data_IF_244494557151
#
_entry.id   IF_244494557151
#
_cell.length_a   1.000
_cell.length_b   1.000
_cell.length_c   1.000
_cell.angle_alpha   90.00
_cell.angle_beta   90.00
_cell.angle_gamma   90.00
#
_symmetry.space_group_name_H-M   'P 1'
#
loop_
_entity.id
_entity.type
_entity.pdbx_description
1 polymer ?
#
# COMPACT_ATOMS: atom_id res chain seq x y z
N UNK A 1 9.66 27.63 -15.98
CA UNK A 1 9.38 26.40 -16.21
C UNK A 1 9.33 25.87 -14.40
N UNK A 2 7.81 25.90 -14.32
CA UNK A 2 7.62 24.93 -12.62
C UNK A 2 8.91 23.43 -12.99
N UNK A 3 9.59 23.06 -12.25
CA UNK A 3 10.38 21.97 -11.96
C UNK A 3 9.24 20.88 -11.70
N UNK A 4 9.78 20.23 -12.73
CA UNK A 4 8.91 18.72 -11.87
C UNK A 4 9.35 17.95 -10.64
N UNK A 5 7.76 17.92 -9.75
CA UNK A 5 7.92 17.63 -8.21
C UNK A 5 8.96 17.10 -7.94
N UNK A 6 9.47 15.75 -8.17
CA UNK A 6 10.31 14.94 -8.18
C UNK A 6 11.62 15.37 -7.88
N UNK A 7 11.68 16.61 -8.49
CA UNK A 7 12.86 16.93 -8.56
C UNK A 7 13.70 17.98 -7.36
N UNK A 8 12.00 17.71 -6.13
CA UNK A 8 12.05 19.09 -4.84
C UNK A 8 12.96 18.16 -4.29
N UNK A 9 13.86 19.09 -3.20
CA UNK A 9 14.44 18.30 -2.28
C UNK A 9 14.00 17.85 -1.21
N UNK A 10 12.35 17.83 -1.06
CA UNK A 10 11.43 16.93 -0.41
C UNK A 10 11.18 16.00 -0.78
N UNK A 11 11.18 15.30 -1.88
CA UNK A 11 10.69 14.31 -2.52
C UNK A 11 12.44 13.70 -2.68
N UNK A 12 13.14 13.41 -1.46
CA UNK A 12 14.18 13.10 -1.55
C UNK A 12 15.05 12.80 0.27
N UNK A 13 13.79 12.48 0.97
CA UNK A 13 13.82 12.37 1.92
C UNK A 13 14.83 10.98 2.63
N UNK A 14 14.45 9.88 1.72
CA UNK A 14 15.44 8.77 2.48
C UNK A 14 15.61 7.83 1.07
N UNK A 15 16.38 7.95 1.10
CA UNK A 15 17.03 6.64 0.00
C UNK A 15 17.66 4.84 0.01
N UNK A 16 17.43 4.38 -0.41
CA UNK A 16 18.38 2.50 -0.66
C UNK A 16 18.91 2.83 -0.15
N UNK A 17 20.23 3.34 -0.35
CA UNK A 17 21.51 3.82 0.28
C UNK A 17 21.29 3.83 1.45
N UNK A 18 21.11 5.04 2.10
CA UNK A 18 20.97 5.48 3.61
C UNK A 18 20.11 4.51 4.29
N UNK A 19 19.37 3.40 3.54
CA UNK A 19 18.61 2.12 4.74
C UNK A 19 19.46 1.32 4.75
N UNK A 20 19.95 0.51 3.65
CA UNK A 20 21.07 -0.47 3.39
C UNK A 20 22.20 -0.22 4.55
N UNK A 21 22.80 1.29 4.39
CA UNK A 21 23.98 1.71 5.15
C UNK A 21 23.79 2.01 6.95
N UNK A 22 22.22 1.46 7.25
CA UNK A 22 21.86 1.94 8.66
C UNK A 22 22.15 0.47 9.62
N UNK A 23 22.55 0.79 10.80
CA UNK A 23 22.24 -0.05 11.79
C UNK A 23 21.04 -0.53 12.31
N UNK A 24 20.95 -2.23 12.79
CA UNK A 24 19.40 -2.57 12.99
C UNK A 24 18.63 -1.73 14.37
N UNK A 25 19.98 -0.83 15.49
CA UNK A 25 19.15 -0.36 16.12
C UNK A 25 18.68 1.21 15.33
N UNK A 26 19.07 1.43 14.35
CA UNK A 26 18.60 3.01 13.49
C UNK A 26 17.42 2.47 12.88
N UNK A 27 17.38 1.27 12.25
CA UNK A 27 16.12 0.68 11.28
C UNK A 27 15.13 0.91 12.22
N UNK A 28 15.38 0.15 13.83
CA UNK A 28 14.15 0.24 14.71
C UNK A 28 13.63 1.35 15.20
N UNK A 29 14.95 2.41 15.64
CA UNK A 29 14.39 3.65 15.84
C UNK A 29 13.57 4.36 14.71
N UNK A 30 13.48 4.20 13.36
CA UNK A 30 13.23 4.65 12.16
C UNK A 30 11.44 4.05 12.43
N UNK A 31 11.17 2.75 12.63
CA UNK A 31 10.06 2.28 12.65
C UNK A 31 9.37 2.16 13.95
N UNK A 32 9.90 2.74 15.12
CA UNK A 32 9.28 3.39 16.05
C UNK A 32 8.50 4.60 16.12
N UNK A 33 9.10 5.62 15.90
CA UNK A 33 9.25 7.25 15.17
C UNK A 33 7.78 6.77 14.35
N UNK A 34 7.97 6.20 13.00
CA UNK A 34 7.01 6.11 11.98
C UNK A 34 5.51 5.73 12.59
N UNK A 35 5.57 5.08 13.80
CA UNK A 35 4.60 4.10 14.19
C UNK A 35 3.68 5.09 15.65
N UNK A 36 4.98 5.89 16.22
CA UNK A 36 4.21 6.43 17.85
C UNK A 36 5.14 8.15 17.87
N UNK A 37 5.49 8.25 16.72
CA UNK A 37 6.21 9.86 16.74
C UNK A 37 7.34 10.05 17.37
N UNK A 38 7.87 11.09 17.54
CA UNK A 38 9.13 11.56 18.07
C UNK A 38 9.29 11.37 20.00
N UNK A 39 7.69 11.29 20.55
CA UNK A 39 7.58 11.37 21.76
C UNK A 39 7.92 9.72 22.50
N UNK A 40 7.70 9.34 24.01
CA UNK A 40 8.06 8.46 24.42
C UNK A 40 6.48 7.73 24.71
N UNK A 41 5.26 8.13 24.28
CA UNK A 41 4.24 7.97 24.49
C UNK A 41 4.38 6.14 23.40
N UNK A 42 4.20 5.09 23.64
CA UNK A 42 4.48 3.58 23.53
C UNK A 42 3.15 3.21 23.49
N UNK A 43 2.16 3.21 22.46
CA UNK A 43 0.50 2.70 22.34
C UNK A 43 0.92 1.04 22.42
N UNK A 44 0.16 0.77 23.45
CA UNK A 44 0.22 -1.05 23.18
C UNK A 44 -0.93 -2.05 22.18
N UNK A 45 -0.42 -2.52 21.30
CA UNK A 45 -1.20 -2.68 20.22
C UNK A 45 -2.26 -4.06 20.61
N UNK A 46 -2.78 -4.32 22.30
CA UNK A 46 -3.19 -5.52 22.61
C UNK A 46 -4.48 -4.88 23.16
N UNK A 47 -4.02 -3.67 23.79
CA UNK A 47 -5.27 -3.26 24.99
C UNK A 47 -5.24 -1.78 24.06
N UNK A 48 -5.01 -1.08 23.26
CA UNK A 48 -4.74 0.27 22.50
C UNK A 48 -4.48 1.34 23.68
N UNK A 49 -4.02 0.80 24.94
CA UNK A 49 -3.25 2.36 25.83
C UNK A 49 -1.55 2.48 26.16
N UNK A 50 -1.80 3.91 26.16
CA UNK A 50 -0.21 3.87 26.16
C UNK A 50 0.26 4.40 27.87
N UNK A 51 0.02 2.69 28.14
CA UNK A 51 0.54 2.54 29.58
C UNK A 51 2.08 2.96 29.49
N UNK A 52 2.48 3.12 30.92
CA UNK A 52 3.93 3.26 31.58
C UNK A 52 4.17 1.17 30.57
N UNK A 53 4.48 0.85 29.77
CA UNK A 53 5.71 -0.04 29.69
C UNK A 53 6.86 -0.39 30.12
N UNK A 54 7.46 -1.90 30.02
CA UNK A 54 8.62 -1.89 30.56
C UNK A 54 9.25 -2.20 29.10
N UNK A 55 10.68 -0.97 28.73
CA UNK A 55 11.27 -2.00 27.51
C UNK A 55 12.09 -2.87 27.98
N UNK A 56 12.72 -3.64 27.08
CA UNK A 56 13.45 -4.58 27.20
C UNK A 56 14.53 -4.51 26.12
N UNK A 57 15.76 -3.77 26.32
CA UNK A 57 16.59 -3.23 25.16
C UNK A 57 16.96 -4.17 24.25
N UNK A 58 17.45 -5.35 25.07
CA UNK A 58 18.40 -6.73 24.35
C UNK A 58 17.24 -7.24 23.22
N UNK A 59 16.45 -7.16 23.36
CA UNK A 59 15.50 -7.59 22.71
C UNK A 59 14.10 -6.92 21.94
N UNK A 60 14.39 -5.55 22.02
CA UNK A 60 13.60 -4.56 21.42
C UNK A 60 12.21 -4.82 21.92
N UNK A 61 11.80 -5.17 23.03
CA UNK A 61 10.07 -5.50 22.61
C UNK A 61 9.97 -4.84 24.38
N UNK A 62 8.30 -4.45 24.64
CA UNK A 62 7.96 -3.93 25.56
C UNK A 62 6.99 -4.87 26.13
N UNK A 63 7.09 -4.95 27.53
CA UNK A 63 6.03 -5.46 28.08
C UNK A 63 4.80 -4.45 28.81
N UNK A 64 3.62 -5.08 28.72
CA UNK A 64 2.47 -3.84 28.84
C UNK A 64 2.26 -3.84 30.35
N UNK A 65 2.46 -2.79 30.72
CA UNK A 65 2.07 -2.75 32.58
C UNK A 65 0.52 -3.14 32.73
N UNK A 66 -0.41 -2.74 31.82
CA UNK A 66 -1.66 -3.32 31.58
C UNK A 66 -2.20 -4.23 31.55
N UNK A 67 -2.06 -4.71 30.15
CA UNK A 67 -2.74 -6.17 29.71
C UNK A 67 -1.75 -7.29 29.94
N UNK A 68 -0.01 -6.76 30.60
CA UNK A 68 0.82 -8.09 30.87
C UNK A 68 1.10 -9.00 29.43
N UNK A 69 0.84 -8.03 27.84
CA UNK A 69 1.61 -9.04 27.31
C UNK A 69 2.63 -8.13 26.93
N UNK A 70 3.58 -8.97 25.87
CA UNK A 70 4.90 -8.90 25.23
C UNK A 70 4.26 -8.20 23.85
N UNK A 71 4.69 -7.05 23.32
CA UNK A 71 5.00 -6.46 22.18
C UNK A 71 6.13 -5.99 21.58
N UNK A 72 6.30 -5.84 19.99
CA UNK A 72 7.64 -5.02 19.68
C UNK A 72 6.76 -3.97 18.61
N UNK A 73 8.00 -3.24 18.16
CA UNK A 73 7.55 -2.06 17.17
C UNK A 73 6.63 -2.95 16.23
N UNK A 74 6.78 -3.73 15.80
CA UNK A 74 6.05 -4.30 14.66
C UNK A 74 4.56 -5.39 14.73
N UNK A 75 4.64 -5.53 16.58
CA UNK A 75 3.51 -6.11 16.76
C UNK A 75 2.47 -4.99 16.35
N UNK A 76 1.40 -5.98 15.80
CA UNK A 76 -0.19 -5.80 15.32
C UNK A 76 0.24 -4.74 14.01
N UNK A 77 1.01 -5.19 13.13
CA UNK A 77 1.54 -4.46 12.17
C UNK A 77 1.53 -5.26 10.86
N UNK A 78 1.57 -5.36 9.72
CA UNK A 78 1.98 -6.22 8.11
C UNK A 78 3.01 -6.76 8.65
N UNK A 79 4.08 -5.99 9.34
CA UNK A 79 5.30 -6.82 9.91
C UNK A 79 6.07 -7.50 11.04
N UNK A 80 4.62 -7.75 11.93
CA UNK A 80 4.60 -8.77 12.83
C UNK A 80 5.21 -10.04 12.91
N UNK A 81 5.84 -10.43 13.32
CA UNK A 81 6.88 -12.19 13.12
C UNK A 81 7.61 -11.99 12.34
N UNK A 82 8.40 -11.10 12.06
CA UNK A 82 9.43 -10.89 10.67
C UNK A 82 10.72 -11.84 11.21
N UNK A 83 11.13 -12.12 9.83
CA UNK A 83 12.09 -13.00 10.20
C UNK A 83 13.55 -11.96 9.42
N UNK A 84 13.03 -11.51 8.57
CA UNK A 84 13.99 -10.85 7.94
C UNK A 84 14.37 -9.34 8.83
N UNK A 85 15.82 -8.81 8.57
CA UNK A 85 15.85 -7.72 9.31
C UNK A 85 15.19 -6.16 8.88
N UNK A 86 15.44 -5.14 10.08
CA UNK A 86 14.29 -4.11 9.84
C UNK A 86 14.38 -3.43 8.14
N UNK A 87 15.87 -2.99 8.16
CA UNK A 87 15.92 -2.54 7.18
C UNK A 87 16.03 -2.80 5.74
N UNK A 88 15.87 -4.27 5.78
CA UNK A 88 15.03 -4.81 4.62
C UNK A 88 13.88 -4.74 4.30
N UNK A 89 12.94 -4.69 5.36
CA UNK A 89 11.71 -4.09 4.92
C UNK A 89 11.49 -2.87 4.51
N UNK A 90 12.27 -1.96 5.12
CA UNK A 90 12.32 -0.25 5.08
C UNK A 90 12.23 -0.11 3.50
N UNK A 91 13.87 -1.28 3.07
CA UNK A 91 14.37 -0.92 1.52
C UNK A 91 13.20 -1.23 0.40
N UNK A 92 12.52 -2.53 0.82
CA UNK A 92 11.06 -3.08 0.44
C UNK A 92 10.19 -2.16 0.06
N UNK A 93 9.76 -1.05 1.08
CA UNK A 93 8.91 0.03 1.22
C UNK A 93 9.37 0.90 -0.01
N UNK A 94 10.43 1.09 0.24
CA UNK A 94 11.12 2.36 -0.68
C UNK A 94 11.16 2.13 -2.12
N UNK A 95 11.56 0.63 -2.36
CA UNK A 95 11.73 0.13 -3.98
C UNK A 95 10.14 -0.32 -4.51
N UNK A 96 8.93 -0.30 -3.38
CA UNK A 96 7.70 -0.12 -3.84
C UNK A 96 7.16 0.88 -3.85
N UNK A 97 7.21 1.82 -3.22
CA UNK A 97 7.09 3.00 -3.15
C UNK A 97 7.40 4.32 -4.44
N UNK A 98 8.44 4.39 -5.05
CA UNK A 98 9.07 4.68 -6.12
C UNK A 98 8.87 4.27 -7.37
N UNK A 99 8.31 3.25 -7.34
CA UNK A 99 8.13 1.91 -8.49
C UNK A 99 6.63 2.53 -9.16
N UNK A 100 6.35 3.74 -9.64
CA UNK A 100 5.22 4.40 -10.08
C UNK A 100 4.53 3.33 -10.49
N UNK A 101 5.06 2.47 -11.87
CA UNK A 101 4.14 1.37 -12.32
C UNK A 101 4.39 0.28 -11.76
N UNK A 102 4.48 -0.13 -10.60
CA UNK A 102 4.96 -1.16 -9.32
C UNK A 102 6.18 -1.90 -9.81
N UNK A 103 7.01 -3.22 -9.35
CA UNK A 103 7.53 -3.83 -9.15
C UNK A 103 7.28 -5.28 -9.08
N UNK A 104 8.18 -6.05 -9.31
CA UNK A 104 7.96 -7.12 -10.16
C UNK A 104 8.38 -7.69 -8.64
N UNK A 105 8.02 -9.01 -7.95
CA UNK A 105 8.25 -10.17 -6.71
C UNK A 105 9.88 -10.83 -7.45
N UNK A 106 10.03 -10.92 -8.54
CA UNK A 106 11.40 -11.23 -9.02
C UNK A 106 12.28 -9.99 -8.85
N UNK A 107 12.17 -9.04 -9.30
CA UNK A 107 13.17 -8.00 -9.54
C UNK A 107 13.26 -7.56 -8.10
N UNK A 108 12.20 -7.44 -7.01
CA UNK A 108 12.85 -7.50 -5.50
C UNK A 108 13.38 -8.49 -4.55
N UNK A 109 13.88 -10.07 -5.08
CA UNK A 109 14.39 -10.64 -4.96
C UNK A 109 15.91 -10.28 -5.30
N UNK A 110 15.72 -9.79 -6.21
CA UNK A 110 17.10 -9.38 -6.58
C UNK A 110 17.96 -8.94 -5.97
N UNK A 111 16.90 -7.43 -5.94
CA UNK A 111 17.28 -5.95 -5.12
C UNK A 111 17.73 -6.33 -3.58
N UNK A 112 17.24 -7.63 -3.36
CA UNK A 112 17.47 -7.53 -1.51
C UNK A 112 18.25 -8.59 -1.13
N UNK A 113 18.36 -9.22 -2.25
CA UNK A 113 19.29 -10.60 -2.48
C UNK A 113 18.41 -11.83 -1.29
N UNK A 114 16.85 -11.91 -1.79
CA UNK A 114 16.14 -12.66 -0.56
C UNK A 114 15.48 -13.82 -1.84
N UNK A 115 14.97 -15.11 -1.35
CA UNK A 115 14.13 -15.49 -2.57
C UNK A 115 12.91 -15.12 -2.71
N UNK A 116 12.37 -15.34 -4.11
CA UNK A 116 10.89 -15.22 -4.70
C UNK A 116 10.14 -15.59 -4.11
N UNK A 117 9.80 -16.11 -2.80
CA UNK A 117 9.04 -16.32 -2.22
C UNK A 117 8.57 -15.48 -0.89
N UNK A 118 10.02 -15.05 -0.37
CA UNK A 118 9.57 -13.97 0.55
C UNK A 118 9.34 -12.56 0.01
N UNK A 119 9.91 -12.05 -1.50
CA UNK A 119 9.84 -11.34 -2.02
C UNK A 119 8.12 -11.28 -2.32
N UNK A 120 7.75 -11.82 -2.95
CA UNK A 120 6.39 -12.45 -3.13
C UNK A 120 5.69 -11.90 -1.88
N UNK A 121 5.64 -13.11 -1.00
CA UNK A 121 4.90 -12.68 0.52
C UNK A 121 4.94 -11.04 1.37
N UNK A 122 6.48 -10.67 1.27
CA UNK A 122 6.75 -9.45 1.52
C UNK A 122 5.40 -8.30 0.67
N UNK A 123 5.95 -8.12 -0.29
CA UNK A 123 5.10 -6.97 -1.65
C UNK A 123 3.40 -7.47 -1.24
N UNK A 124 3.07 -8.81 -1.18
CA UNK A 124 1.78 -8.77 -0.71
C UNK A 124 1.11 -7.87 0.18
N UNK A 125 1.93 -8.45 1.71
CA UNK A 125 1.35 -7.92 2.65
C UNK A 125 1.98 -6.24 1.99
N UNK A 126 2.45 -5.48 2.00
CA UNK A 126 3.02 -4.14 0.96
C UNK A 126 1.27 -3.62 0.84
N UNK A 127 0.92 -4.54 -0.15
CA UNK A 127 -0.25 -3.84 -1.24
C UNK A 127 -1.62 -4.43 -0.05
N UNK A 128 -1.39 -5.09 0.69
CA UNK A 128 -2.94 -5.52 1.99
C UNK A 128 -2.82 -4.35 2.70
N UNK A 129 -1.69 -3.60 3.29
CA UNK A 129 -1.49 -2.69 4.23
C UNK A 129 -2.25 -1.30 3.14
N UNK A 130 -2.09 -1.00 2.24
CA UNK A 130 -2.48 0.16 1.33
C UNK A 130 -3.76 -0.15 0.73
N UNK A 131 -4.95 -1.50 0.89
CA UNK A 131 -6.37 -2.00 0.38
C UNK A 131 -6.82 -1.45 2.16
N UNK A 132 -6.23 -2.26 3.08
CA UNK A 132 -6.83 -1.85 4.65
C UNK A 132 -6.66 -0.05 4.95
N UNK A 133 -5.55 0.31 4.64
CA UNK A 133 -5.88 1.78 5.00
C UNK A 133 -6.20 2.89 4.21
N UNK A 134 -6.96 2.48 3.51
CA UNK A 134 -7.73 2.72 2.74
C UNK A 134 -9.06 3.52 3.37
N UNK A 135 -8.96 5.33 2.77
CA UNK A 135 -10.29 6.00 3.24
C UNK A 135 -11.36 5.97 2.26
N UNK A 136 -12.26 5.15 3.16
CA UNK A 136 -13.55 4.43 2.73
C UNK A 136 -14.76 5.70 2.40
N UNK A 137 -14.60 6.77 2.99
CA UNK A 137 -15.54 7.86 3.20
C UNK A 137 -15.92 8.53 1.93
N UNK A 138 -17.39 8.91 1.97
CA UNK A 138 -18.09 9.08 1.03
C UNK A 138 -17.68 10.26 0.30
N UNK A 139 -17.32 10.55 -1.23
CA UNK A 139 -16.85 11.54 -1.92
C UNK A 139 -17.91 12.54 -1.99
N UNK A 140 -16.98 13.55 -1.80
CA UNK A 140 -18.51 15.16 -1.78
C UNK A 140 -17.96 15.73 -3.12
N UNK A 141 -19.01 16.86 -3.76
CA UNK A 141 -18.92 17.29 -4.79
C UNK A 141 -19.05 17.17 -6.04
N UNK A 142 -18.39 17.63 -6.83
CA UNK A 142 -18.03 16.52 -8.59
C UNK A 142 -17.25 15.36 -8.21
N UNK A 143 -17.44 14.33 -9.02
CA UNK A 143 -17.20 13.08 -8.94
C UNK A 143 -17.34 12.49 -10.40
N UNK A 144 -15.90 12.63 -10.94
CA UNK A 144 -15.92 11.68 -12.29
C UNK A 144 -16.29 10.33 -12.35
N UNK A 145 -16.65 9.54 -12.85
CA UNK A 145 -16.34 8.07 -12.38
C UNK A 145 -16.15 7.32 -14.07
N UNK A 146 -15.44 6.19 -13.85
CA UNK A 146 -15.12 5.90 -15.29
C UNK A 146 -14.91 4.44 -15.03
N UNK A 147 -14.66 3.33 -15.44
CA UNK A 147 -15.01 2.38 -15.78
C UNK A 147 -14.04 1.14 -16.81
N UNK A 148 -13.13 0.57 -16.18
CA UNK A 148 -12.47 -0.16 -17.26
C UNK A 148 -12.90 -2.00 -16.92
N UNK A 149 -13.43 -2.53 -17.92
CA UNK A 149 -13.36 -3.68 -18.19
C UNK A 149 -12.48 -4.56 -18.28
N UNK A 150 -11.97 -5.25 -17.49
CA UNK A 150 -10.62 -6.62 -17.13
C UNK A 150 -10.91 -7.99 -17.55
N UNK A 151 -10.86 -8.80 -17.95
CA UNK A 151 -10.72 -10.10 -18.35
C UNK A 151 -10.65 -10.64 -19.53
N UNK A 152 -10.51 -11.96 -20.07
CA UNK A 152 -10.95 -12.55 -21.32
C UNK A 152 -12.15 -11.99 -21.95
N UNK A 153 -11.86 -11.95 -23.39
CA UNK A 153 -12.70 -11.58 -24.38
C UNK A 153 -13.08 -13.20 -24.79
N UNK A 154 -14.42 -13.69 -24.45
CA UNK A 154 -14.50 -15.07 -25.16
C UNK A 154 -14.37 -15.31 -26.36
N UNK A 155 -13.40 -16.23 -26.73
CA UNK A 155 -12.53 -16.00 -28.21
C UNK A 155 -13.79 -16.46 -29.25
N UNK A 156 -14.28 -16.05 -30.71
CA UNK A 156 -15.09 -16.13 -31.19
C UNK A 156 -14.92 -17.73 -32.24
N UNK A 157 -15.82 -18.38 -31.74
CA UNK A 157 -15.78 -19.14 -33.09
C UNK A 157 -15.32 -19.32 -34.28
N UNK A 158 -14.89 -20.18 -35.06
CA UNK A 158 -14.10 -20.59 -35.88
C UNK A 158 -14.96 -20.54 -36.92
N UNK A 159 -15.96 -21.10 -37.33
CA UNK A 159 -16.89 -20.68 -37.74
C UNK A 159 -18.26 -19.98 -37.92
N UNK A 160 -18.55 -19.22 -38.69
CA UNK A 160 -19.19 -17.70 -38.65
C UNK A 160 -20.46 -18.12 -38.38
N UNK A 161 -21.30 -19.22 -38.10
CA UNK A 161 -22.63 -19.92 -38.17
C UNK A 161 -22.62 -20.64 -36.54
N UNK A 162 -21.32 -20.42 -35.83
CA UNK A 162 -21.81 -20.78 -34.16
C UNK A 162 -21.11 -19.82 -33.58
N UNK A 163 -21.03 -18.33 -34.16
CA UNK A 163 -20.76 -16.94 -33.41
C UNK A 163 -21.73 -17.08 -32.50
N UNK A 164 -21.70 -16.75 -31.53
CA UNK A 164 -22.26 -16.15 -30.49
C UNK A 164 -22.26 -14.68 -30.03
N UNK A 165 -23.75 -13.69 -30.22
CA UNK A 165 -23.39 -12.51 -29.65
C UNK A 165 -22.99 -11.95 -28.52
N UNK A 166 -21.71 -11.56 -28.47
CA UNK A 166 -21.22 -11.37 -26.92
C UNK A 166 -21.48 -9.75 -26.49
N UNK A 167 -22.58 -9.17 -26.67
CA UNK A 167 -23.38 -8.52 -26.16
C UNK A 167 -24.01 -8.70 -25.09
N UNK A 168 -24.63 -9.97 -25.26
CA UNK A 168 -25.53 -10.54 -24.14
C UNK A 168 -24.87 -11.23 -22.86
N UNK A 169 -25.24 -11.02 -21.99
CA UNK A 169 -25.01 -11.01 -20.66
C UNK A 169 -24.46 -12.52 -20.50
N UNK A 170 -25.46 -13.51 -20.95
CA UNK A 170 -25.24 -15.24 -20.90
C UNK A 170 -24.00 -14.95 -21.71
N UNK A 171 -23.09 -14.89 -22.85
CA UNK A 171 -21.93 -14.98 -23.54
C UNK A 171 -21.11 -14.40 -23.46
N UNK A 172 -21.26 -13.81 -22.49
CA UNK A 172 -20.14 -12.41 -21.46
C UNK A 172 -18.85 -13.90 -20.91
N UNK A 173 -18.18 -13.72 -20.64
CA UNK A 173 -16.82 -14.03 -19.66
C UNK A 173 -17.08 -14.25 -18.16
N UNK A 174 -17.76 -15.59 -17.37
CA UNK A 174 -17.96 -15.02 -16.26
C UNK A 174 -16.91 -14.44 -15.19
N UNK A 175 -15.75 -14.34 -15.77
CA UNK A 175 -14.52 -13.96 -15.17
C UNK A 175 -14.81 -11.95 -15.34
N UNK A 176 -14.92 -11.73 -16.15
CA UNK A 176 -14.90 -10.21 -16.29
C UNK A 176 -15.06 -9.22 -15.08
N UNK A 177 -14.40 -8.39 -15.22
CA UNK A 177 -14.71 -7.63 -14.17
C UNK A 177 -14.37 -6.10 -14.47
N UNK A 178 -15.59 -5.30 -14.18
CA UNK A 178 -14.95 -3.82 -14.11
C UNK A 178 -14.26 -3.39 -12.81
N UNK A 179 -12.85 -3.00 -13.56
CA UNK A 179 -12.51 -1.59 -12.41
C UNK A 179 -13.23 -0.47 -12.67
N UNK A 180 -13.72 0.07 -11.90
CA UNK A 180 -14.55 1.04 -11.81
C UNK A 180 -14.24 2.35 -10.59
N UNK A 181 -13.43 3.69 -11.47
CA UNK A 181 -12.85 4.56 -10.67
C UNK A 181 -13.71 6.00 -10.15
N UNK A 182 -13.34 6.18 -9.39
CA UNK A 182 -14.15 7.90 -8.68
C UNK A 182 -13.20 8.64 -8.40
N UNK A 183 -13.25 9.66 -8.89
CA UNK A 183 -12.61 10.51 -8.02
C UNK A 183 -13.07 11.79 -7.66
N UNK A 184 -13.04 12.24 -7.23
CA UNK A 184 -13.21 13.44 -6.57
C UNK A 184 -12.57 14.80 -7.28
N UNK A 185 -12.99 15.96 -7.90
CA UNK A 185 -12.78 16.83 -8.31
C UNK A 185 -12.18 17.57 -7.45
N UNK A 186 -11.09 18.68 -7.88
CA UNK A 186 -11.03 19.78 -6.51
C UNK A 186 -12.13 20.74 -6.59
N UNK A 187 -12.38 22.29 -5.49
CA UNK A 187 -13.43 23.25 -5.62
C UNK A 187 -12.61 24.25 -7.40
N UNK A 188 -13.09 24.65 -7.81
CA UNK A 188 -12.32 26.40 -8.88
C UNK A 188 -11.47 26.99 -7.70
N UNK A 189 -11.75 27.21 -6.45
CA UNK A 189 -10.85 28.02 -5.84
C UNK A 189 -9.60 27.07 -5.58
N UNK A 190 -9.81 25.92 -4.96
CA UNK A 190 -8.99 24.90 -4.78
C UNK A 190 -7.80 25.15 -6.04
N UNK A 191 -8.23 24.96 -7.13
CA UNK A 191 -7.72 24.63 -8.75
C UNK A 191 -7.33 25.95 -8.97
N UNK A 192 -7.49 27.08 -8.58
CA UNK A 192 -6.96 28.76 -8.66
C UNK A 192 -5.76 28.66 -7.76
N UNK A 193 -5.98 28.40 -6.74
CA UNK A 193 -4.69 27.58 -5.52
C UNK A 193 -3.63 26.67 -5.92
N UNK A 194 -3.81 26.74 -6.70
CA UNK A 194 -2.92 25.36 -7.71
C UNK A 194 -2.70 23.80 -7.31
N UNK A 195 -4.08 23.54 -6.55
CA UNK A 195 -4.21 22.37 -6.51
C UNK A 195 -4.67 21.72 -8.06
N UNK A 196 -4.05 20.72 -8.39
CA UNK A 196 -4.20 19.97 -9.49
C UNK A 196 -4.24 18.28 -8.94
N UNK A 197 -4.84 17.82 -10.23
CA UNK A 197 -4.95 15.79 -10.23
C UNK A 197 -6.61 15.89 -9.40
N UNK A 198 -6.97 14.96 -8.73
CA UNK A 198 -8.05 14.55 -7.74
C UNK A 198 -7.26 14.51 -6.51
N UNK A 199 -8.77 15.12 -5.60
CA UNK A 199 -8.78 15.50 -3.97
C UNK A 199 -8.58 14.15 -3.63
N UNK A 200 -9.71 12.95 -3.59
CA UNK A 200 -10.05 11.64 -3.51
C UNK A 200 -10.14 10.79 -4.80
N UNK A 201 -9.19 9.46 -4.83
CA UNK A 201 -9.89 8.41 -5.65
C UNK A 201 -10.01 6.89 -4.67
N UNK A 202 -11.07 6.46 -5.37
CA UNK A 202 -11.43 5.17 -4.77
C UNK A 202 -11.98 4.54 -6.09
N UNK A 203 -11.06 3.20 -6.15
CA UNK A 203 -10.94 2.17 -7.26
C UNK A 203 -12.17 1.01 -6.48
N UNK A 204 -13.24 0.02 -7.20
CA UNK A 204 -13.50 -0.74 -6.99
C UNK A 204 -13.38 -1.64 -8.30
N UNK A 205 -13.28 -3.00 -7.66
CA UNK A 205 -13.26 -4.15 -8.63
C UNK A 205 -14.97 -4.83 -8.12
N UNK A 206 -16.15 -4.38 -9.58
CA UNK A 206 -16.96 -4.84 -9.74
C UNK A 206 -17.42 -5.80 -10.56
N UNK A 207 -18.84 -6.84 -10.85
CA UNK A 207 -18.87 -7.70 -11.72
C UNK A 207 -19.25 -7.05 -13.08
N UNK A 208 -20.02 -5.55 -12.87
CA UNK A 208 -20.50 -4.75 -14.04
C UNK A 208 -20.39 -3.31 -13.50
N UNK A 209 -20.74 -2.31 -14.28
CA UNK A 209 -21.01 -1.20 -14.04
C UNK A 209 -22.61 -0.66 -13.44
N UNK A 210 -23.41 -1.55 -13.55
CA UNK A 210 -24.71 -1.06 -13.24
C UNK A 210 -25.23 -2.07 -11.91
N UNK A 211 -24.22 -2.52 -11.00
CA UNK A 211 -24.40 -3.78 -10.03
C UNK A 211 -23.87 -2.73 -8.48
#
# INVERSE_FOLDING_TARGET
MSLHFLLKAKARTLSVVQVLAMSDDDAFTLFREARWGDGEEVVCPHCGMAHRHYFRPARKIWRCAGCQEDFSVTSGTIFAFHKLPLRLYLAAVILFTNAVKGISALQVGRDLGVSHKTAYVLLHKIRESLLVGREESALQGEIHVDGAYVGGKVRPENKKEDRVDRRLAENQDPDKRCILVMRQAHTEAEVEAGNAGAKKTLTFIVKNENQ
#
